data_IF_560902822394
#
_entry.id   IF_560902822394
#
_cell.length_a   1.000
_cell.length_b   1.000
_cell.length_c   1.000
_cell.angle_alpha   90.00
_cell.angle_beta   90.00
_cell.angle_gamma   90.00
#
_symmetry.space_group_name_H-M   'P 1'
#
loop_
_entity.id
_entity.type
_entity.pdbx_description
1 polymer ?
#
# COMPACT_ATOMS: atom_id res chain seq x y z
N UNK A 1 -8.18 -16.06 10.69
CA UNK A 1 -9.23 -15.74 10.38
C UNK A 1 -9.39 -16.64 9.08
N UNK A 2 -10.94 -17.11 9.52
CA UNK A 2 -11.14 -17.20 7.54
C UNK A 2 -11.14 -16.95 6.83
N UNK A 3 -10.81 -17.20 5.49
CA UNK A 3 -10.90 -16.80 4.31
C UNK A 3 -12.13 -15.38 4.44
N UNK A 4 -13.52 -16.20 4.55
CA UNK A 4 -14.83 -15.33 4.58
C UNK A 4 -15.09 -14.71 5.86
N UNK A 5 -14.22 -14.23 6.13
CA UNK A 5 -14.23 -13.49 7.71
C UNK A 5 -15.13 -12.02 7.44
N UNK A 6 -15.94 -11.55 7.22
CA UNK A 6 -16.78 -10.56 7.25
C UNK A 6 -15.90 -8.92 7.75
N UNK A 7 -15.35 -9.51 8.80
CA UNK A 7 -15.22 -7.96 9.51
C UNK A 7 -13.54 -7.67 9.29
N UNK A 8 -13.04 -6.90 10.24
CA UNK A 8 -11.77 -6.11 9.62
C UNK A 8 -10.93 -6.78 10.46
N UNK A 9 -9.61 -7.52 10.06
CA UNK A 9 -8.73 -8.70 10.44
C UNK A 9 -7.59 -7.57 10.04
N UNK A 10 -7.09 -6.28 10.48
CA UNK A 10 -6.17 -5.19 9.83
C UNK A 10 -5.34 -5.05 11.13
N UNK A 11 -4.01 -4.89 10.40
CA UNK A 11 -2.90 -4.03 11.52
C UNK A 11 -1.87 -3.37 10.74
N UNK A 12 -1.54 -2.16 11.14
CA UNK A 12 -0.47 -1.49 10.24
C UNK A 12 0.46 -1.80 11.04
N UNK A 13 2.13 -1.82 9.94
CA UNK A 13 3.14 -2.08 10.33
C UNK A 13 4.41 -0.91 9.99
N UNK A 14 5.09 -0.18 10.87
CA UNK A 14 6.00 0.69 10.17
C UNK A 14 7.03 0.29 9.22
N UNK A 15 7.75 0.78 7.97
CA UNK A 15 8.27 0.52 7.16
C UNK A 15 9.73 1.68 7.01
N UNK A 16 10.40 1.35 7.81
CA UNK A 16 11.67 2.79 7.69
C UNK A 16 12.49 2.78 7.29
N UNK A 17 12.61 3.46 6.08
CA UNK A 17 14.24 3.57 5.57
C UNK A 17 14.77 4.87 5.58
N UNK A 18 16.35 4.67 5.66
CA UNK A 18 17.06 6.44 6.00
C UNK A 18 16.82 6.96 4.63
N UNK A 19 16.12 8.43 4.59
CA UNK A 19 16.79 9.03 3.25
C UNK A 19 17.66 8.84 2.59
N UNK A 20 18.70 8.72 2.74
CA UNK A 20 20.26 8.73 2.55
C UNK A 20 20.02 7.21 1.32
N UNK A 21 19.35 6.55 2.12
CA UNK A 21 19.30 4.71 1.39
C UNK A 21 18.91 4.72 0.19
N UNK A 22 17.50 5.63 -0.13
CA UNK A 22 16.93 6.03 -1.44
C UNK A 22 17.49 6.71 -2.24
N UNK A 23 18.44 7.81 -2.06
CA UNK A 23 19.20 8.68 -3.29
C UNK A 23 20.33 7.73 -3.98
N UNK A 24 20.20 6.98 -3.95
CA UNK A 24 21.11 5.55 -4.88
C UNK A 24 21.21 5.89 -5.81
N UNK A 25 22.43 6.04 -6.86
CA UNK A 25 22.54 5.83 -8.31
C UNK A 25 22.27 4.00 -8.86
N UNK A 26 21.41 3.88 -9.71
CA UNK A 26 21.22 2.27 -10.53
C UNK A 26 20.17 1.83 -9.75
N UNK A 27 19.17 1.93 -9.21
CA UNK A 27 18.09 1.33 -8.45
C UNK A 27 18.22 0.64 -7.37
N UNK A 28 19.54 1.00 -6.42
CA UNK A 28 19.81 0.74 -5.06
C UNK A 28 19.17 0.69 -4.51
N UNK A 29 18.19 2.03 -4.00
CA UNK A 29 17.21 2.30 -3.73
C UNK A 29 16.01 1.68 -3.17
N UNK A 30 15.04 1.41 -4.71
CA UNK A 30 14.19 0.99 -5.07
C UNK A 30 14.76 -1.08 -4.73
N UNK A 31 15.18 -1.11 -4.50
CA UNK A 31 15.90 -2.94 -4.14
C UNK A 31 15.93 -2.65 -2.59
N UNK A 32 16.59 -1.68 -2.26
CA UNK A 32 16.44 -1.30 -0.59
C UNK A 32 15.49 -1.24 0.31
N UNK A 33 14.17 -0.44 -0.32
CA UNK A 33 12.70 -0.17 -0.64
C UNK A 33 12.07 -1.98 -0.29
N UNK A 34 12.23 -2.41 -1.04
CA UNK A 34 11.76 -4.11 -1.62
C UNK A 34 12.22 -4.83 0.18
N UNK A 35 13.78 -4.95 -0.12
CA UNK A 35 13.97 -6.06 0.96
C UNK A 35 13.63 -5.56 2.44
N UNK A 36 13.93 -4.03 2.77
CA UNK A 36 13.11 -3.80 4.06
C UNK A 36 11.95 -3.84 4.26
N UNK A 37 10.77 -3.84 3.34
CA UNK A 37 9.29 -4.30 3.24
C UNK A 37 9.13 -5.75 3.35
N UNK A 38 9.78 -6.56 2.38
CA UNK A 38 9.98 -8.15 2.47
C UNK A 38 10.27 -8.55 4.07
N UNK A 39 11.36 -7.80 4.36
CA UNK A 39 11.77 -8.22 5.87
C UNK A 39 10.92 -7.88 6.81
N UNK A 40 10.17 -7.18 6.98
CA UNK A 40 9.02 -6.65 7.68
C UNK A 40 7.76 -7.66 7.63
N UNK A 41 7.20 -8.02 6.48
CA UNK A 41 6.05 -9.34 6.35
C UNK A 41 6.51 -9.94 6.41
N UNK A 42 8.06 -10.93 6.27
CA UNK A 42 8.37 -11.72 6.67
C UNK A 42 8.13 -12.29 8.13
N UNK A 43 8.69 -10.74 8.94
CA UNK A 43 8.97 -10.52 10.17
C UNK A 43 7.38 -10.78 11.52
N UNK A 44 6.30 -10.80 10.65
CA UNK A 44 5.18 -10.79 10.77
C UNK A 44 4.38 -12.08 11.33
N UNK A 45 4.89 -12.90 12.45
CA UNK A 45 4.86 -13.75 12.92
C UNK A 45 3.52 -14.23 13.79
N UNK A 46 2.36 -15.32 13.61
CA UNK A 46 1.16 -15.66 14.41
C UNK A 46 1.59 -14.39 15.96
N UNK A 47 2.65 -14.97 16.32
CA UNK A 47 3.20 -14.25 18.06
C UNK A 47 2.99 -12.94 17.76
N UNK A 48 3.75 -12.18 17.01
CA UNK A 48 4.00 -10.49 17.12
C UNK A 48 2.53 -10.19 17.05
N UNK A 49 1.59 -10.60 15.60
CA UNK A 49 0.42 -10.16 15.43
C UNK A 49 -0.86 -10.35 16.74
N UNK A 50 -0.96 -11.46 17.15
CA UNK A 50 -1.46 -11.32 18.53
C UNK A 50 -0.74 -10.63 19.52
N UNK A 51 0.84 -10.90 19.94
CA UNK A 51 1.09 -9.76 21.08
C UNK A 51 0.54 -8.20 20.52
N UNK A 52 0.65 -7.65 19.29
CA UNK A 52 0.43 -6.73 19.16
C UNK A 52 -1.34 -6.05 19.62
N UNK A 53 -2.37 -7.36 19.03
CA UNK A 53 -3.43 -7.04 19.25
C UNK A 53 -3.65 -7.31 21.09
N UNK A 54 -3.08 -8.61 21.53
CA UNK A 54 -3.26 -7.81 23.23
C UNK A 54 -2.73 -6.31 23.68
N UNK A 55 -1.69 -5.79 23.58
CA UNK A 55 -0.99 -4.87 23.65
C UNK A 55 -2.02 -3.69 23.33
N UNK A 56 -2.49 -3.76 21.78
CA UNK A 56 -3.79 -2.55 21.79
C UNK A 56 -5.15 -2.84 23.09
N UNK A 57 -5.43 -4.31 23.57
CA UNK A 57 -6.38 -4.05 23.86
C UNK A 57 -6.05 -3.49 25.37
N UNK A 58 -4.83 -3.67 25.47
CA UNK A 58 -4.38 -3.10 27.16
C UNK A 58 -4.46 -1.95 27.25
N UNK A 59 -4.06 -0.85 26.13
CA UNK A 59 -4.06 0.19 25.79
C UNK A 59 -4.52 1.09 24.51
N UNK A 60 -5.40 0.99 24.01
CA UNK A 60 -6.32 1.07 22.83
C UNK A 60 -5.97 2.57 22.14
N UNK A 61 -4.94 2.60 21.40
CA UNK A 61 -5.13 3.33 20.11
C UNK A 61 -5.75 3.81 18.94
N UNK A 62 -6.55 4.71 18.57
CA UNK A 62 -6.93 4.86 17.57
C UNK A 62 -6.36 5.85 16.69
N UNK A 63 -6.37 5.03 15.17
CA UNK A 63 -4.87 5.50 14.39
C UNK A 63 -5.79 6.64 13.84
N UNK A 64 -4.93 8.17 13.62
CA UNK A 64 -5.47 8.89 12.77
C UNK A 64 -4.92 8.84 11.39
N UNK A 65 -5.08 9.58 10.42
CA UNK A 65 -4.72 9.60 9.24
C UNK A 65 -3.62 10.63 9.39
N UNK A 66 -3.81 11.41 10.25
CA UNK A 66 -2.43 12.47 10.25
C UNK A 66 -1.09 11.51 10.75
N UNK A 67 -1.49 10.90 11.59
CA UNK A 67 -0.34 9.52 12.49
C UNK A 67 -0.27 8.36 11.46
N UNK A 68 -0.81 8.38 10.30
CA UNK A 68 0.10 7.49 9.65
C UNK A 68 0.70 7.54 8.08
N UNK A 69 0.72 9.10 8.56
CA UNK A 69 1.58 9.54 6.76
C UNK A 69 2.41 10.56 7.20
N UNK A 70 2.42 11.15 8.29
CA UNK A 70 3.68 12.39 8.89
C UNK A 70 5.10 12.13 8.50
N UNK A 71 5.45 12.78 7.26
CA UNK A 71 6.86 12.14 6.52
C UNK A 71 6.87 11.05 5.83
N UNK A 72 5.85 10.24 5.96
CA UNK A 72 5.54 9.06 4.94
C UNK A 72 4.79 8.58 3.58
N UNK A 73 3.91 7.50 3.50
CA UNK A 73 3.05 6.68 3.06
C UNK A 73 2.60 6.21 3.23
N UNK A 74 1.06 5.98 2.95
CA UNK A 74 0.68 4.73 3.77
C UNK A 74 0.34 3.48 2.10
N UNK A 75 0.53 2.41 2.60
CA UNK A 75 0.05 1.36 1.36
C UNK A 75 -0.96 1.01 1.80
N UNK A 76 -1.90 0.76 0.95
CA UNK A 76 -3.14 -0.72 1.10
C UNK A 76 -3.13 -1.22 0.15
N UNK A 77 -4.74 -2.20 0.46
CA UNK A 77 -4.70 -3.10 -0.55
C UNK A 77 -4.04 -4.64 -0.83
N UNK A 78 -4.26 -5.16 -1.65
CA UNK A 78 -3.45 -6.16 -2.09
C UNK A 78 -3.84 -6.45 -3.86
N UNK A 79 -2.52 -7.05 -4.53
CA UNK A 79 -2.72 -7.39 -5.79
C UNK A 79 -3.34 -8.73 -6.45
N UNK A 80 -3.70 -9.23 -5.00
CA UNK A 80 -4.18 -11.01 -4.70
C UNK A 80 -5.24 -10.64 -4.91
N UNK A 81 -5.90 -9.80 -4.41
CA UNK A 81 -7.40 -9.82 -3.90
C UNK A 81 -8.08 -9.74 -5.22
N UNK A 82 -9.32 -10.87 -5.80
CA UNK A 82 -9.63 -10.93 -6.81
C UNK A 82 -10.88 -9.80 -6.85
N UNK A 83 -10.64 -9.06 -7.04
CA UNK A 83 -11.89 -7.67 -7.27
C UNK A 83 -12.64 -8.02 -9.02
N UNK A 84 -11.59 -8.57 -9.56
CA UNK A 84 -12.34 -8.56 -10.85
C UNK A 84 -13.01 -9.74 -11.33
N UNK A 85 -13.12 -10.77 -10.45
CA UNK A 85 -13.94 -12.06 -10.63
C UNK A 85 -15.95 -11.77 -10.42
N UNK A 86 -15.86 -10.26 -9.69
CA UNK A 86 -17.17 -9.65 -9.19
C UNK A 86 -17.93 -9.87 -11.06
N UNK A 87 -18.50 -11.29 -11.44
CA UNK A 87 -19.27 -10.77 -12.28
C UNK A 87 -20.89 -11.20 -11.57
N UNK A 88 -21.78 -9.56 -11.84
CA UNK A 88 -23.07 -10.14 -11.88
C UNK A 88 -24.18 -10.28 -12.41
N UNK A 89 -23.58 -10.74 -13.71
CA UNK A 89 -23.97 -11.57 -15.26
C UNK A 89 -24.28 -10.40 -16.47
N UNK A 90 -23.69 -9.45 -16.36
CA UNK A 90 -23.72 -9.07 -17.36
C UNK A 90 -22.07 -8.09 -17.29
N UNK A 91 -21.01 -8.82 -16.94
CA UNK A 91 -19.94 -8.75 -17.80
C UNK A 91 -18.89 -8.75 -16.36
N UNK A 92 -17.72 -8.39 -16.29
CA UNK A 92 -16.64 -8.36 -15.76
C UNK A 92 -16.20 -7.25 -15.48
N UNK A 93 -15.56 -6.22 -14.81
CA UNK A 93 -15.93 -5.24 -14.14
C UNK A 93 -14.31 -4.66 -15.41
N UNK A 94 -14.37 -3.20 -15.58
CA UNK A 94 -12.94 -3.23 -16.45
C UNK A 94 -12.19 -2.20 -15.82
N UNK A 95 -12.58 -1.78 -14.62
CA UNK A 95 -11.36 -1.30 -13.85
C UNK A 95 -11.74 -1.32 -11.94
N UNK A 96 -10.78 -0.94 -11.39
CA UNK A 96 -11.18 -0.90 -9.61
C UNK A 96 -10.32 0.18 -9.24
N UNK A 97 -11.26 1.51 -8.40
CA UNK A 97 -10.85 2.14 -7.75
C UNK A 97 -10.94 2.55 -6.81
N UNK A 98 -10.93 3.12 -5.77
CA UNK A 98 -10.85 3.54 -4.21
C UNK A 98 -11.94 4.74 -4.08
N UNK A 99 -13.00 5.00 -3.53
CA UNK A 99 -13.53 5.77 -3.41
C UNK A 99 -12.90 7.60 -2.65
N UNK A 100 -13.35 8.26 -2.74
CA UNK A 100 -12.92 9.51 -2.03
C UNK A 100 -12.53 9.58 -0.48
N UNK A 101 -13.29 9.23 -0.10
CA UNK A 101 -13.03 8.93 1.88
C UNK A 101 -12.15 8.32 1.72
N UNK A 102 -11.10 7.52 1.30
CA UNK A 102 -9.70 6.91 1.48
C UNK A 102 -8.92 7.16 0.76
N UNK A 103 -8.97 8.65 0.30
CA UNK A 103 -7.94 9.63 -0.44
C UNK A 103 -7.38 10.55 0.75
N UNK A 104 -6.19 10.84 0.64
CA UNK A 104 -5.18 11.53 1.39
C UNK A 104 -3.90 11.57 0.72
N UNK A 105 -3.14 12.49 0.94
CA UNK A 105 -1.70 12.81 0.42
C UNK A 105 -0.69 12.19 1.06
N UNK A 106 0.25 11.10 0.35
CA UNK A 106 0.60 9.79 0.34
C UNK A 106 -0.10 8.50 0.72
N UNK A 107 -1.10 8.42 0.19
CA UNK A 107 -1.75 7.44 -0.25
C UNK A 107 -1.32 6.46 -1.19
N UNK A 108 -1.01 5.19 -1.22
CA UNK A 108 -1.21 4.19 -2.51
C UNK A 108 -2.20 2.87 -2.04
N UNK A 109 -2.96 2.90 -3.22
CA UNK A 109 -3.80 1.77 -2.94
C UNK A 109 -3.17 0.79 -4.26
N UNK A 110 -3.09 -0.53 -3.84
CA UNK A 110 -2.42 -1.55 -4.72
C UNK A 110 -4.06 -2.29 -5.54
N UNK A 111 -4.00 -2.66 -6.67
CA UNK A 111 -4.84 -3.68 -7.29
C UNK A 111 -3.95 -4.68 -8.37
N UNK A 112 -4.82 -5.75 -8.54
CA UNK A 112 -4.22 -6.54 -9.57
C UNK A 112 -4.61 -5.09 -10.98
N UNK A 113 -3.72 -5.60 -11.92
CA UNK A 113 -4.60 -5.05 -13.27
C UNK A 113 -5.12 -5.62 -13.78
N UNK A 114 -5.70 -5.61 -14.97
CA UNK A 114 -6.38 -5.85 -15.69
C UNK A 114 -6.07 -6.88 -16.75
N UNK A 115 -4.58 -6.81 -17.21
CA UNK A 115 -4.12 -7.81 -17.49
C UNK A 115 -3.52 -8.90 -16.40
N UNK A 116 -3.53 -10.11 -16.95
CA UNK A 116 -2.87 -11.11 -16.38
C UNK A 116 -1.31 -10.55 -15.82
N UNK A 117 -1.00 -10.75 -14.79
CA UNK A 117 0.62 -10.00 -13.97
C UNK A 117 0.54 -8.89 -13.83
N UNK A 118 -0.07 -8.16 -14.17
CA UNK A 118 -0.02 -6.41 -14.21
C UNK A 118 -0.48 -6.05 -12.83
N UNK A 119 0.06 -5.11 -12.42
CA UNK A 119 -0.40 -4.54 -10.93
C UNK A 119 -0.95 -2.80 -11.13
N UNK A 120 -2.04 -2.25 -10.87
CA UNK A 120 -2.79 -1.23 -11.08
C UNK A 120 -2.29 -0.57 -9.69
N UNK A 121 -1.78 0.52 -9.75
CA UNK A 121 -1.13 1.63 -8.14
C UNK A 121 -1.73 2.94 -8.71
N UNK A 122 -3.20 2.96 -7.63
CA UNK A 122 -3.67 4.69 -7.55
C UNK A 122 -2.66 5.00 -6.40
N UNK A 123 -2.23 6.42 -6.58
CA UNK A 123 -1.59 7.30 -5.77
C UNK A 123 -2.38 8.44 -5.67
N UNK A 124 -2.86 8.70 -4.14
CA UNK A 124 -3.18 10.17 -3.88
C UNK A 124 -2.36 11.18 -3.29
N UNK A 125 -1.58 12.39 -4.11
CA UNK A 125 -0.82 13.52 -3.83
C UNK A 125 -1.40 14.71 -3.83
N UNK A 126 -0.26 15.26 -3.17
CA UNK A 126 -0.30 16.87 -3.33
C UNK A 126 -0.43 17.13 -4.68
N UNK A 127 -0.98 18.92 -5.07
CA UNK A 127 -0.97 19.24 -6.47
C UNK A 127 0.46 19.39 -7.00
N UNK A 128 1.56 20.00 -5.95
CA UNK A 128 2.99 20.08 -5.96
C UNK A 128 3.76 18.87 -6.18
N UNK A 129 3.37 17.72 -5.37
CA UNK A 129 3.98 16.91 -5.64
C UNK A 129 3.80 15.61 -6.60
N UNK A 130 2.30 16.12 -7.18
CA UNK A 130 1.68 15.07 -8.22
C UNK A 130 2.34 15.90 -9.55
N UNK A 131 2.55 16.96 -9.66
CA UNK A 131 3.26 18.18 -10.97
C UNK A 131 4.80 17.78 -11.23
N UNK A 132 5.26 17.19 -10.07
CA UNK A 132 7.00 17.12 -10.06
C UNK A 132 6.93 15.93 -10.09
N UNK A 133 6.35 14.73 -10.25
CA UNK A 133 6.67 13.66 -10.58
C UNK A 133 6.01 13.53 -11.76
N UNK A 134 5.12 13.77 -12.44
CA UNK A 134 4.43 14.14 -13.65
C UNK A 134 5.35 14.81 -14.75
N UNK A 135 6.48 15.78 -13.71
CA UNK A 135 7.94 16.03 -14.71
C UNK A 135 9.14 15.27 -14.71
N UNK A 136 8.97 14.40 -14.06
CA UNK A 136 10.02 13.30 -13.46
C UNK A 136 10.26 12.11 -14.72
N UNK A 137 11.45 12.24 -15.81
CA UNK A 137 11.34 11.68 -16.26
C UNK A 137 12.04 10.46 -16.44
N UNK A 138 12.70 10.22 -15.44
CA UNK A 138 13.19 8.45 -15.03
C UNK A 138 11.50 7.98 -14.52
N UNK A 139 10.51 8.24 -13.89
CA UNK A 139 9.27 7.83 -13.06
C UNK A 139 8.38 7.82 -15.08
N UNK A 140 8.56 8.33 -15.44
CA UNK A 140 7.21 8.93 -16.40
C UNK A 140 7.76 7.65 -17.47
N UNK A 141 9.06 7.46 -17.66
CA UNK A 141 9.71 6.49 -18.72
C UNK A 141 9.57 4.80 -18.14
N UNK A 142 9.37 4.85 -16.74
CA UNK A 142 9.08 3.35 -15.97
C UNK A 142 7.44 2.79 -15.70
N UNK A 143 6.58 3.97 -16.42
CA UNK A 143 5.36 4.04 -16.55
C UNK A 143 5.01 3.22 -18.10
N UNK A 144 3.99 1.96 -17.93
CA UNK A 144 4.04 1.70 -19.19
C UNK A 144 2.81 1.95 -19.91
#
# INVERSE_FOLDING_TARGET
>A
VPEDYFGNAVITWPIVVKLKELSGHNNKGLGRVAAEVNKVVAGLTDEKLKGAVESWIENPTMPTLRGLVVGGMALSSSPRFDVYGNDFGWGKPVAVRSGSGNKFDGKLTVYPGVENGSVDVEICLSPETAARLESDTEFMAALE
#
